data_IF_536600755508
#
_entry.id   IF_536600755508
#
_cell.length_a   1.000
_cell.length_b   1.000
_cell.length_c   1.000
_cell.angle_alpha   90.00
_cell.angle_beta   90.00
_cell.angle_gamma   90.00
#
_symmetry.space_group_name_H-M   'P 1'
#
loop_
_entity.id
_entity.type
_entity.pdbx_description
1 polymer ?
#
# COMPACT_ATOMS: atom_id res chain seq x y z
N UNK A 1 -3.06 17.03 -5.94
CA UNK A 1 -2.31 16.44 -4.87
C UNK A 1 -0.98 16.00 -5.46
N UNK A 2 0.18 16.57 -4.71
CA UNK A 2 1.78 15.81 -5.32
C UNK A 2 1.35 14.51 -5.71
N UNK A 3 2.15 14.28 -6.51
CA UNK A 3 2.31 12.25 -6.69
C UNK A 3 2.57 11.24 -5.74
N UNK A 4 3.90 12.38 -5.17
CA UNK A 4 4.16 10.91 -4.16
C UNK A 4 3.19 10.97 -2.74
N UNK A 5 2.72 12.36 -2.69
CA UNK A 5 1.61 12.58 -1.39
C UNK A 5 0.39 11.07 -1.70
N UNK A 6 -0.05 11.10 -2.83
CA UNK A 6 -0.86 9.90 -3.78
C UNK A 6 -0.98 8.86 -3.37
N UNK A 7 0.73 8.93 -3.95
CA UNK A 7 1.51 6.76 -3.37
C UNK A 7 1.43 6.68 -2.03
N UNK A 8 1.95 7.60 -1.12
CA UNK A 8 1.64 7.77 0.34
C UNK A 8 0.84 7.48 0.95
N UNK A 9 -0.26 8.23 0.41
CA UNK A 9 -1.93 7.84 1.18
C UNK A 9 -2.20 6.79 0.78
N UNK A 10 -2.42 6.16 -0.78
CA UNK A 10 -2.62 5.07 -0.94
C UNK A 10 -2.17 3.65 -0.82
N UNK A 11 -0.72 3.89 -0.55
CA UNK A 11 0.14 2.83 -0.05
C UNK A 11 0.05 2.79 1.88
N UNK A 12 -0.50 3.76 2.81
CA UNK A 12 -0.85 3.62 3.95
C UNK A 12 -2.07 2.88 3.76
N UNK A 13 -3.31 3.12 3.00
CA UNK A 13 -4.57 2.55 3.01
C UNK A 13 -4.43 0.68 2.64
N UNK A 14 -3.66 0.60 1.52
CA UNK A 14 -3.27 -0.81 1.46
C UNK A 14 -2.76 -1.26 2.08
N UNK A 15 -1.84 -0.84 2.91
CA UNK A 15 -0.96 -1.59 3.77
C UNK A 15 -1.67 -1.87 5.65
N UNK A 16 -3.13 -0.87 5.63
CA UNK A 16 -3.58 -0.80 6.34
C UNK A 16 -4.55 -1.86 6.34
N UNK A 17 -5.37 -2.01 5.15
CA UNK A 17 -6.04 -3.11 5.32
C UNK A 17 -5.11 -4.34 4.69
N UNK A 18 -4.34 -4.72 4.54
CA UNK A 18 -3.23 -5.95 4.50
C UNK A 18 -2.65 -6.21 5.96
N UNK A 19 -2.93 -5.20 6.62
CA UNK A 19 -2.62 -5.71 8.70
C UNK A 19 -4.12 -5.96 8.91
N UNK A 20 -5.44 -5.13 8.66
CA UNK A 20 -6.53 -6.03 9.09
C UNK A 20 -6.94 -7.35 8.29
N UNK A 21 -6.91 -7.56 7.14
CA UNK A 21 -6.98 -8.81 6.68
C UNK A 21 -6.02 -9.65 7.65
N UNK A 22 -4.53 -9.67 7.75
CA UNK A 22 -4.02 -10.94 8.56
C UNK A 22 -4.43 -10.88 10.03
N UNK A 23 -4.42 -9.55 10.50
CA UNK A 23 -4.45 -9.43 12.18
C UNK A 23 -6.45 -9.59 12.74
N UNK A 24 -7.63 -8.99 11.62
CA UNK A 24 -8.63 -8.98 12.39
C UNK A 24 -9.29 -10.70 10.87
N UNK A 25 -8.93 -10.26 9.76
CA UNK A 25 -10.23 -10.96 9.52
C UNK A 25 -9.87 -12.78 8.95
N UNK A 26 -8.35 -13.06 9.00
CA UNK A 26 -8.13 -14.10 9.21
C UNK A 26 -8.15 -14.95 10.47
N UNK A 27 -8.21 -14.20 11.62
CA UNK A 27 -8.70 -15.20 13.04
C UNK A 27 -10.69 -14.88 13.19
N UNK A 28 -10.83 -14.45 12.40
CA UNK A 28 -11.91 -14.41 12.79
C UNK A 28 -13.00 -15.22 11.86
N UNK A 29 -12.13 -15.75 10.80
CA UNK A 29 -12.64 -16.41 9.81
C UNK A 29 -12.15 -18.20 10.46
N UNK A 30 -10.79 -18.05 10.85
CA UNK A 30 -10.80 -19.17 11.46
C UNK A 30 -10.75 -20.15 12.56
N UNK A 31 -11.11 -18.72 13.34
CA UNK A 31 -11.53 -19.02 15.34
C UNK A 31 -13.38 -18.48 15.16
N UNK A 32 -13.91 -18.00 14.65
CA UNK A 32 -15.39 -18.00 14.75
C UNK A 32 -16.06 -18.22 13.69
N UNK A 33 -15.48 -19.07 12.19
CA UNK A 33 -16.15 -19.93 11.66
C UNK A 33 -16.95 -18.38 10.31
N UNK A 34 -16.29 -17.29 10.34
CA UNK A 34 -17.69 -15.91 10.27
C UNK A 34 -16.32 -15.65 8.39
N UNK A 35 -16.46 -16.08 7.49
CA UNK A 35 -15.78 -15.94 6.44
C UNK A 35 -15.88 -14.23 5.80
N UNK A 36 -16.99 -13.53 6.10
CA UNK A 36 -17.83 -12.36 5.47
C UNK A 36 -16.39 -11.35 5.93
N UNK A 37 -15.82 -11.11 6.76
CA UNK A 37 -14.81 -9.92 6.86
C UNK A 37 -13.55 -10.06 6.08
N UNK A 38 -13.28 -11.52 5.10
CA UNK A 38 -12.29 -11.55 4.43
C UNK A 38 -13.10 -11.50 3.36
N UNK A 39 -13.81 -11.55 2.63
CA UNK A 39 -14.40 -11.52 1.92
C UNK A 39 -14.96 -9.48 1.60
N UNK A 40 -15.26 -8.96 2.16
CA UNK A 40 -15.55 -7.40 1.94
C UNK A 40 -13.96 -7.07 2.26
N UNK A 41 -13.12 -7.06 3.37
CA UNK A 41 -11.96 -6.68 3.28
C UNK A 41 -10.77 -6.70 2.16
N UNK A 42 -11.40 -8.19 1.47
CA UNK A 42 -10.30 -8.34 0.57
C UNK A 42 -11.26 -7.45 -0.67
N UNK A 43 -12.04 -7.55 -0.92
CA UNK A 43 -12.34 -6.62 -1.77
C UNK A 43 -11.91 -5.05 -1.83
N UNK A 44 -11.71 -4.78 -0.45
CA UNK A 44 -11.47 -2.99 0.03
C UNK A 44 -9.78 -3.25 -0.20
N UNK A 45 -9.51 -4.23 -0.31
CA UNK A 45 -7.86 -4.14 -0.16
C UNK A 45 -7.47 -4.48 -1.97
N UNK A 46 -8.04 -5.37 -2.53
CA UNK A 46 -7.83 -5.01 -3.87
C UNK A 46 -8.12 -4.12 -4.51
N UNK A 47 -8.72 -3.41 -4.38
CA UNK A 47 -9.60 -2.04 -4.73
C UNK A 47 -8.24 -0.94 -4.24
N UNK A 48 -7.82 -1.10 -3.05
CA UNK A 48 -6.74 0.21 -2.41
C UNK A 48 -5.48 -0.59 -3.14
N UNK A 49 -4.98 -1.32 -3.47
CA UNK A 49 -3.96 -2.24 -4.33
C UNK A 49 -3.96 -1.78 -5.85
N UNK A 50 -5.18 -1.80 -6.38
CA UNK A 50 -5.27 -1.21 -7.53
C UNK A 50 -4.51 0.34 -7.77
N UNK A 51 -5.75 0.72 -6.70
CA UNK A 51 -4.98 2.55 -6.37
C UNK A 51 -3.65 2.77 -6.15
N UNK A 52 -2.94 2.02 -5.67
CA UNK A 52 -1.75 2.45 -5.05
C UNK A 52 -1.05 2.06 -6.48
N UNK A 53 -1.07 1.03 -7.46
CA UNK A 53 -0.37 0.69 -8.68
C UNK A 53 -0.37 1.99 -9.54
N UNK A 54 -1.58 2.81 -9.43
CA UNK A 54 -1.88 4.03 -10.35
C UNK A 54 -1.39 4.74 -9.44
N UNK A 55 -0.84 5.09 -8.27
CA UNK A 55 -0.17 6.25 -7.85
C UNK A 55 1.22 5.66 -8.10
N UNK A 56 2.26 4.76 -8.01
CA UNK A 56 2.85 4.62 -8.02
C UNK A 56 3.14 4.58 -10.13
N UNK A 57 2.62 4.43 -10.45
CA UNK A 57 2.56 4.32 -12.16
C UNK A 57 3.20 6.00 -12.31
N UNK A 58 2.22 6.82 -11.41
CA UNK A 58 1.80 8.49 -11.46
C UNK A 58 3.58 8.60 -11.06
N UNK A 59 3.84 8.46 -9.94
CA UNK A 59 4.97 8.91 -9.43
C UNK A 59 6.18 8.28 -10.26
N UNK A 60 6.52 7.20 -10.51
CA UNK A 60 7.38 6.66 -11.87
C UNK A 60 7.47 7.62 -12.62
N UNK A 61 6.17 8.13 -13.35
CA UNK A 61 6.30 9.00 -14.59
C UNK A 61 6.62 10.06 -14.84
N UNK A 62 6.38 10.87 -13.08
CA UNK A 62 6.60 12.57 -12.52
C UNK A 62 7.78 12.36 -11.91
N UNK A 63 8.48 11.26 -11.23
CA UNK A 63 9.86 11.54 -10.86
C UNK A 63 10.90 10.93 -11.54
N UNK A 64 10.68 10.29 -12.39
CA UNK A 64 11.38 9.54 -13.50
C UNK A 64 12.63 8.57 -13.24
N UNK A 65 11.26 7.74 -11.52
CA UNK A 65 12.12 6.50 -11.54
C UNK A 65 12.70 4.97 -11.88
N UNK A 66 13.76 4.55 -11.59
CA UNK A 66 14.07 3.46 -12.58
C UNK A 66 13.17 1.82 -12.31
N UNK A 67 13.21 1.01 -13.38
CA UNK A 67 12.15 0.49 -12.98
C UNK A 67 12.14 -0.77 -11.94
N UNK A 68 13.82 -0.63 -11.48
CA UNK A 68 14.20 -0.93 -9.66
C UNK A 68 13.61 -0.53 -8.77
N UNK A 69 13.51 0.94 -8.85
CA UNK A 69 12.59 1.44 -8.10
C UNK A 69 11.42 1.67 -7.42
N UNK A 70 10.84 0.96 -8.53
CA UNK A 70 9.54 0.98 -8.61
C UNK A 70 9.03 -0.67 -8.29
N UNK A 71 9.61 -1.19 -8.72
CA UNK A 71 9.86 -2.74 -8.53
C UNK A 71 10.01 -2.89 -7.42
N UNK A 72 10.94 -2.31 -6.31
CA UNK A 72 11.16 -2.52 -4.80
C UNK A 72 9.78 -1.72 -4.05
N UNK A 73 9.34 -0.50 -4.79
CA UNK A 73 8.10 -0.20 -4.04
C UNK A 73 6.83 -0.60 -4.24
N UNK A 74 6.94 -1.46 -5.20
CA UNK A 74 5.36 -2.67 -5.68
C UNK A 74 5.55 -3.45 -4.66
N UNK A 75 6.81 -4.40 -4.07
CA UNK A 75 6.84 -5.65 -3.65
C UNK A 75 6.55 -5.50 -2.29
N UNK A 76 6.91 -3.63 -1.80
CA UNK A 76 6.95 -3.59 -0.50
C UNK A 76 5.51 -3.69 0.06
N UNK A 77 4.29 -4.05 -0.89
CA UNK A 77 2.99 -4.53 -0.79
C UNK A 77 2.64 -5.43 -0.62
N UNK A 78 3.47 -6.05 -0.74
CA UNK A 78 3.22 -7.80 -0.41
C UNK A 78 3.59 -8.29 0.92
N UNK A 79 4.86 -7.59 1.29
CA UNK A 79 5.34 -7.68 2.78
C UNK A 79 4.69 -7.17 3.52
N UNK A 80 4.02 -7.60 4.54
CA UNK A 80 3.35 -6.70 6.10
C UNK A 80 4.71 -5.70 6.04
N UNK A 81 3.84 -4.43 6.76
CA UNK A 81 4.75 -3.34 6.62
C UNK A 81 5.47 -2.93 5.90
N UNK A 82 5.53 -3.19 4.30
CA UNK A 82 6.12 -2.98 3.30
C UNK A 82 6.29 -1.39 3.03
N UNK A 83 4.63 -1.20 3.07
CA UNK A 83 4.15 -0.07 2.36
C UNK A 83 4.70 0.94 3.62
N UNK A 84 4.98 0.75 4.79
CA UNK A 84 5.02 1.69 5.76
C UNK A 84 6.50 2.36 5.82
N UNK A 85 7.06 0.85 5.68
CA UNK A 85 8.55 1.46 5.48
C UNK A 85 9.25 2.36 3.60
N UNK A 86 8.02 2.19 2.97
CA UNK A 86 8.30 2.68 1.98
C UNK A 86 7.47 3.92 2.10
N UNK A 87 6.53 4.42 2.88
CA UNK A 87 6.28 6.00 3.37
C UNK A 87 7.17 6.43 3.67
N UNK A 88 7.64 6.05 4.57
CA UNK A 88 9.37 6.89 5.49
C UNK A 88 9.78 7.16 4.63
N UNK A 89 10.15 6.54 3.64
CA UNK A 89 11.40 7.10 2.42
C UNK A 89 10.71 7.76 1.36
N UNK A 90 9.79 7.88 1.53
CA UNK A 90 8.87 8.60 0.27
C UNK A 90 8.76 10.37 1.15
N UNK A 91 8.37 10.38 2.08
CA UNK A 91 8.40 11.50 3.17
C UNK A 91 9.93 12.25 3.31
N UNK A 92 11.21 11.27 2.56
CA UNK A 92 12.01 11.95 2.78
C UNK A 92 12.67 12.36 1.73
N UNK A 93 12.10 12.05 0.58
CA UNK A 93 11.62 12.53 -1.12
C UNK A 93 10.73 14.12 -1.39
N UNK A 94 9.55 13.75 -0.21
CA UNK A 94 8.77 14.96 -0.44
C UNK A 94 9.43 16.11 0.58
N UNK A 95 10.33 15.92 0.95
CA UNK A 95 10.64 17.09 1.81
C UNK A 95 12.30 17.45 1.56
N UNK A 96 12.52 17.84 0.51
CA UNK A 96 13.65 18.60 -0.06
C UNK A 96 13.99 20.44 0.41
N UNK A 97 14.05 20.72 1.18
CA UNK A 97 14.24 22.10 1.81
C UNK A 97 13.51 23.15 2.53
N UNK A 98 13.35 22.31 3.88
CA UNK A 98 13.75 23.36 4.64
C UNK A 98 15.08 24.17 4.61
#
# INVERSE_FOLDING_TARGET
MNPIQTLRLTGLLEGLSYLFLLGIAMPLKYLAHQPLAVQIGGWFHGLFFVLFCFALLRAKLSYKWSFFQSGLAFSAAWIPFGTFVLDRKLKQIETPGD
#
